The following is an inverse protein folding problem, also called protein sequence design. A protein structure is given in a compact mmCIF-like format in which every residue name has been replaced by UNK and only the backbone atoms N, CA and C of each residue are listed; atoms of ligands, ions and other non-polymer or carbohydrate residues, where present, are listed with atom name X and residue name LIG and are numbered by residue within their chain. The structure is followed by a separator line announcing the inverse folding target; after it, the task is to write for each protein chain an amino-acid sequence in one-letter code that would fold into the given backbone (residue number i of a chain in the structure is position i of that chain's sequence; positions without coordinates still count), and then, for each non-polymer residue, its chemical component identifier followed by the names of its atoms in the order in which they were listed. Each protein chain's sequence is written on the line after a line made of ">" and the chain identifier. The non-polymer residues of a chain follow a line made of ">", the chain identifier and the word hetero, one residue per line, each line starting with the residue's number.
data_IF_740382343957
#
_entry.id   IF_740382343957
#
_cell.length_a   1.000
_cell.length_b   1.000
_cell.length_c   1.000
_cell.angle_alpha   90.00
_cell.angle_beta   90.00
_cell.angle_gamma   90.00
#
_symmetry.space_group_name_H-M   'P 1'
#
loop_
_entity.id
_entity.type
_entity.pdbx_description
1 polymer ?
#
# COMPACT_ATOMS: atom_id res chain seq x y z
N UNK A 1 59.00 9.77 -26.63
CA UNK A 1 57.53 8.91 -26.50
C UNK A 1 57.14 9.28 -25.13
N UNK A 2 58.51 8.52 -24.53
CA UNK A 2 58.85 8.06 -22.73
C UNK A 2 57.91 9.78 -22.03
N UNK A 3 58.53 10.48 -22.38
CA UNK A 3 57.77 11.74 -21.72
C UNK A 3 56.58 12.17 -21.45
N UNK A 4 56.01 12.10 -22.73
CA UNK A 4 54.58 12.52 -23.02
C UNK A 4 53.80 11.40 -22.51
N UNK A 5 54.25 10.20 -21.87
CA UNK A 5 53.29 8.90 -21.38
C UNK A 5 53.17 9.68 -19.91
N UNK A 6 54.72 9.70 -19.61
CA UNK A 6 55.07 10.19 -18.06
C UNK A 6 54.18 11.56 -17.72
N UNK A 7 54.00 12.47 -18.66
CA UNK A 7 53.03 13.95 -18.70
C UNK A 7 51.67 13.17 -18.61
N UNK A 8 50.99 12.88 -19.34
CA UNK A 8 49.78 12.25 -18.98
C UNK A 8 49.00 11.34 -18.10
N UNK A 9 50.01 10.61 -17.56
CA UNK A 9 49.73 9.84 -16.26
C UNK A 9 49.85 10.66 -15.07
N UNK A 10 50.82 11.44 -15.08
CA UNK A 10 50.89 12.55 -14.06
C UNK A 10 49.53 13.72 -13.87
N UNK A 11 49.62 14.29 -15.35
CA UNK A 11 48.16 15.15 -15.35
C UNK A 11 46.51 13.71 -14.91
N UNK A 12 46.10 13.18 -15.61
CA UNK A 12 45.38 12.04 -15.16
C UNK A 12 45.26 11.94 -13.39
N UNK A 13 46.56 11.74 -13.01
CA UNK A 13 46.59 11.72 -11.64
C UNK A 13 46.15 12.58 -10.62
N UNK A 14 46.86 14.43 -11.27
CA UNK A 14 46.43 15.37 -10.75
C UNK A 14 44.59 15.38 -10.64
N UNK A 15 44.40 15.50 -12.09
CA UNK A 15 43.22 15.00 -12.28
C UNK A 15 41.83 14.31 -11.46
N UNK A 16 42.45 13.70 -10.93
CA UNK A 16 41.68 12.65 -10.38
C UNK A 16 41.61 12.71 -9.42
N UNK A 17 43.02 13.08 -8.46
CA UNK A 17 42.76 14.05 -7.25
C UNK A 17 42.30 15.00 -6.81
N UNK A 18 42.34 16.06 -7.53
CA UNK A 18 41.36 16.99 -7.82
C UNK A 18 40.06 17.19 -7.74
N UNK A 19 39.82 16.18 -8.52
CA UNK A 19 38.46 15.35 -8.62
C UNK A 19 37.48 14.42 -7.33
N UNK A 20 38.72 13.79 -6.86
CA UNK A 20 38.26 13.25 -5.56
C UNK A 20 38.23 14.39 -4.13
N UNK A 21 39.09 15.42 -4.46
CA UNK A 21 39.49 16.76 -3.58
C UNK A 21 37.93 17.52 -3.33
N UNK A 22 37.85 17.92 -4.64
CA UNK A 22 36.50 18.68 -4.71
C UNK A 22 35.15 17.80 -4.84
N UNK A 23 35.26 16.45 -4.89
CA UNK A 23 34.04 15.77 -4.40
C UNK A 23 33.97 15.49 -2.81
N UNK A 24 35.23 15.25 -2.53
CA UNK A 24 34.63 15.32 -0.72
C UNK A 24 34.49 16.62 -0.13
N UNK A 25 35.59 18.02 -0.65
CA UNK A 25 35.05 19.34 0.01
C UNK A 25 33.56 19.12 -0.39
N UNK A 26 32.80 18.96 -1.82
CA UNK A 26 31.90 19.57 -1.56
C UNK A 26 30.26 18.58 -1.08
N UNK A 27 30.58 17.20 -0.86
CA UNK A 27 30.37 16.64 -0.19
C UNK A 27 29.93 16.79 1.47
N UNK A 28 31.39 17.13 1.87
CA UNK A 28 31.43 17.51 3.32
C UNK A 28 30.34 18.78 3.85
N UNK A 29 30.40 19.92 3.01
CA UNK A 29 30.11 20.94 3.12
C UNK A 29 28.40 20.79 3.18
N UNK A 30 27.58 19.79 2.05
CA UNK A 30 26.13 19.13 2.06
C UNK A 30 26.24 18.26 3.45
N UNK A 31 27.02 17.43 3.69
CA UNK A 31 26.23 16.46 5.28
C UNK A 31 26.60 17.12 6.47
N UNK A 32 27.28 18.46 6.33
CA UNK A 32 26.82 19.26 7.67
C UNK A 32 25.26 20.23 8.53
N UNK A 33 24.76 19.93 7.13
CA UNK A 33 23.16 19.88 7.00
C UNK A 33 22.04 18.95 6.98
N UNK A 34 22.94 17.65 6.93
CA UNK A 34 21.51 16.47 6.40
C UNK A 34 21.96 15.91 8.12
N UNK A 35 20.66 15.35 8.42
CA UNK A 35 20.58 14.09 9.53
C UNK A 35 22.12 13.44 9.30
N UNK A 36 22.32 13.01 10.56
CA UNK A 36 23.06 11.87 10.88
C UNK A 36 23.12 10.78 9.68
N UNK A 37 24.37 10.40 9.18
CA UNK A 37 24.68 9.56 7.76
C UNK A 37 25.36 8.40 7.95
N UNK A 38 25.11 7.13 8.33
CA UNK A 38 26.57 5.87 7.88
C UNK A 38 27.14 6.49 6.83
N UNK A 39 28.46 5.38 6.47
CA UNK A 39 29.55 5.66 5.50
C UNK A 39 28.54 5.26 4.18
N UNK A 40 29.21 6.35 3.23
CA UNK A 40 28.33 6.33 1.80
C UNK A 40 29.23 5.47 1.11
N UNK A 41 29.02 4.49 0.27
CA UNK A 41 30.22 3.71 -0.67
C UNK A 41 30.08 5.13 -2.22
N UNK A 42 31.06 4.95 -2.84
CA UNK A 42 30.63 5.67 -4.59
C UNK A 42 29.50 5.01 -4.72
N UNK A 43 28.90 5.28 -5.87
CA UNK A 43 28.07 4.57 -6.71
C UNK A 43 26.64 4.40 -6.47
N UNK A 44 26.52 3.08 -5.13
CA UNK A 44 25.58 2.54 -4.27
C UNK A 44 25.25 2.95 -3.22
N UNK A 45 26.00 4.29 -2.59
CA UNK A 45 25.84 4.79 -1.35
C UNK A 45 25.20 3.17 0.02
N UNK A 46 24.19 3.80 0.19
CA UNK A 46 23.92 2.82 1.07
C UNK A 46 23.88 1.84 0.95
N UNK A 47 23.27 1.22 -0.36
CA UNK A 47 22.44 -0.13 -0.51
C UNK A 47 23.14 -1.24 0.13
N UNK A 48 24.59 -1.46 0.44
CA UNK A 48 25.16 -2.37 1.53
C UNK A 48 24.89 -2.48 2.27
N UNK A 49 24.10 -1.39 3.28
CA UNK A 49 23.93 -1.44 4.66
C UNK A 49 22.32 -2.12 4.56
N UNK A 50 21.39 -2.23 3.10
CA UNK A 50 20.42 -3.08 3.66
C UNK A 50 20.20 -4.63 3.35
N UNK A 51 19.61 -5.57 4.18
CA UNK A 51 19.19 -7.00 3.98
C UNK A 51 18.18 -7.15 2.34
N UNK A 52 17.70 -8.02 3.18
CA UNK A 52 16.05 -8.78 2.35
C UNK A 52 15.49 -8.25 3.07
N UNK A 53 15.84 -7.24 4.51
CA UNK A 53 14.13 -6.97 4.96
C UNK A 53 14.73 -5.07 5.31
N UNK A 54 14.30 -4.63 4.12
CA UNK A 54 14.74 -3.19 4.58
C UNK A 54 14.15 -2.43 5.82
N UNK A 55 13.42 -2.78 6.38
CA UNK A 55 12.98 -2.48 7.81
C UNK A 55 13.23 -2.95 8.80
N UNK A 56 14.15 -4.37 8.85
CA UNK A 56 15.03 -4.26 9.85
C UNK A 56 16.16 -3.62 9.81
N UNK A 57 16.42 -3.71 8.37
CA UNK A 57 17.83 -2.70 8.15
C UNK A 57 17.59 -1.40 8.24
N UNK A 58 16.65 -0.12 7.93
CA UNK A 58 16.51 0.97 8.81
C UNK A 58 16.12 0.64 10.14
N UNK A 59 15.51 0.03 10.83
CA UNK A 59 15.33 -0.13 12.34
C UNK A 59 17.10 -0.18 12.83
N UNK A 60 17.54 -0.94 12.62
CA UNK A 60 18.98 -1.39 12.73
C UNK A 60 19.96 -0.04 12.99
N UNK A 61 19.51 0.68 11.61
CA UNK A 61 20.53 1.61 11.52
C UNK A 61 19.81 3.09 12.59
N UNK A 62 18.45 3.21 12.61
CA UNK A 62 17.71 3.96 13.33
C UNK A 62 18.36 4.22 15.04
N UNK A 63 18.40 2.77 15.31
CA UNK A 63 18.98 2.65 16.81
C UNK A 63 20.92 3.08 16.60
N UNK A 64 21.24 2.89 16.28
CA UNK A 64 22.80 3.52 15.98
C UNK A 64 22.82 4.88 15.18
N UNK A 65 22.17 5.29 14.83
CA UNK A 65 22.26 6.99 14.24
C UNK A 65 21.38 8.02 14.76
N UNK A 66 20.22 7.27 15.43
CA UNK A 66 19.13 8.13 15.66
C UNK A 66 17.98 8.29 14.89
N UNK A 67 17.13 8.80 15.82
CA UNK A 67 15.30 9.03 14.65
C UNK A 67 15.34 9.54 13.64
N UNK A 68 16.33 10.16 13.35
CA UNK A 68 16.69 10.66 11.29
C UNK A 68 17.26 10.80 11.28
N UNK A 69 17.74 9.32 10.01
CA UNK A 69 19.11 9.44 9.46
C UNK A 69 18.94 9.75 7.72
N UNK A 70 20.03 10.10 7.44
CA UNK A 70 20.13 10.14 5.71
C UNK A 70 20.66 9.29 5.03
N UNK A 71 19.85 8.85 3.98
CA UNK A 71 20.60 7.43 2.90
C UNK A 71 20.50 8.11 2.07
N UNK A 72 21.88 7.09 1.05
CA UNK A 72 21.54 7.63 -0.05
C UNK A 72 20.95 6.01 -0.94
N UNK A 73 20.11 5.80 -1.57
CA UNK A 73 20.04 4.41 -2.28
C UNK A 73 20.48 4.65 -3.74
N UNK A 74 21.53 4.04 -3.91
CA UNK A 74 22.36 4.17 -5.09
C UNK A 74 22.55 5.83 -5.38
N UNK A 75 21.56 7.03 -6.48
CA UNK A 75 22.26 8.09 -6.92
C UNK A 75 20.42 8.91 -6.01
N UNK A 76 19.52 8.18 -5.31
CA UNK A 76 18.76 8.70 -4.79
C UNK A 76 18.54 9.19 -2.91
N UNK A 77 18.30 10.42 -2.72
CA UNK A 77 18.92 10.70 -1.58
C UNK A 77 17.66 10.50 -0.96
N UNK A 78 17.44 9.51 0.38
CA UNK A 78 16.52 9.01 1.34
C UNK A 78 16.70 9.23 2.59
N UNK A 79 15.73 9.99 3.36
CA UNK A 79 15.46 10.31 4.94
C UNK A 79 14.84 9.06 5.17
N UNK A 80 15.15 8.47 6.11
CA UNK A 80 14.64 7.56 7.24
C UNK A 80 14.08 7.96 8.74
N UNK A 81 12.64 8.35 8.56
CA UNK A 81 12.13 8.75 10.20
C UNK A 81 11.34 7.45 10.64
N UNK A 82 12.07 7.39 12.20
CA UNK A 82 11.48 6.03 13.24
C UNK A 82 10.99 6.46 14.38
N UNK A 83 10.23 7.58 14.34
CA UNK A 83 9.41 7.80 15.77
C UNK A 83 8.62 8.30 15.17
N UNK A 84 7.05 8.34 16.39
CA UNK A 84 5.88 8.54 16.25
C UNK A 84 5.87 10.36 16.03
N UNK A 85 6.51 10.79 16.59
CA UNK A 85 6.76 12.51 16.51
C UNK A 85 6.63 12.98 15.16
N UNK A 86 8.23 12.44 14.31
CA UNK A 86 8.70 12.64 13.05
C UNK A 86 7.70 12.02 12.08
N UNK A 87 6.86 11.18 11.74
CA UNK A 87 5.90 10.76 11.59
C UNK A 87 4.82 11.74 11.00
N UNK A 88 4.24 12.38 12.73
CA UNK A 88 3.53 13.22 12.93
C UNK A 88 3.70 14.19 11.85
N UNK A 89 5.36 14.88 12.22
CA UNK A 89 5.39 16.20 11.36
C UNK A 89 5.53 16.30 9.86
N UNK A 90 5.46 14.95 9.87
CA UNK A 90 5.72 14.38 8.15
C UNK A 90 4.22 13.99 7.58
N UNK A 91 3.49 13.56 8.38
CA UNK A 91 2.18 12.88 7.14
C UNK A 91 1.13 14.19 7.48
N UNK A 92 1.41 14.94 9.16
CA UNK A 92 -0.15 15.69 9.69
C UNK A 92 0.71 16.97 9.10
N UNK A 93 2.05 17.44 9.48
CA UNK A 93 1.89 18.83 9.71
C UNK A 93 2.43 19.56 8.85
N UNK A 94 3.60 18.74 7.40
CA UNK A 94 4.07 18.91 6.33
C UNK A 94 3.99 18.06 5.60
N UNK A 95 1.84 17.23 5.14
CA UNK A 95 2.11 16.48 4.37
C UNK A 95 1.69 16.76 3.25
N UNK A 96 1.48 17.94 2.30
CA UNK A 96 1.40 18.63 1.56
C UNK A 96 2.65 18.92 0.82
N UNK A 97 3.58 19.38 1.57
CA UNK A 97 4.98 19.06 1.19
C UNK A 97 5.65 17.76 0.70
N UNK A 98 5.30 16.56 2.12
CA UNK A 98 5.93 15.52 1.74
C UNK A 98 4.84 14.53 0.61
N UNK A 99 3.75 15.10 0.01
CA UNK A 99 2.96 14.25 -0.90
C UNK A 99 3.26 14.02 -2.00
N UNK A 100 4.14 14.31 -2.31
CA UNK A 100 4.85 13.70 -3.95
C UNK A 100 5.08 11.71 -3.49
N UNK A 101 5.22 11.06 -4.47
CA UNK A 101 5.17 9.96 -4.12
C UNK A 101 6.34 9.10 -5.31
N UNK A 102 7.15 8.48 -5.19
CA UNK A 102 7.99 7.38 -5.66
C UNK A 102 7.39 6.94 -7.04
N UNK A 103 7.88 7.30 -7.79
CA UNK A 103 6.97 5.85 -8.75
C UNK A 103 8.55 5.23 -9.21
N UNK A 104 8.24 4.48 -9.96
CA UNK A 104 9.36 3.40 -9.81
C UNK A 104 9.27 3.34 -11.70
N UNK A 105 9.79 2.92 -12.24
CA UNK A 105 9.69 2.76 -13.78
C UNK A 105 8.49 1.55 -14.17
N UNK A 106 8.77 0.48 -13.48
CA UNK A 106 6.93 -0.31 -13.32
C UNK A 106 6.20 0.47 -13.09
N UNK A 107 5.82 1.15 -11.99
CA UNK A 107 4.48 1.98 -11.58
C UNK A 107 4.35 2.42 -12.43
N UNK A 108 5.15 3.54 -12.84
CA UNK A 108 4.85 4.41 -14.25
C UNK A 108 4.32 3.41 -15.95
N UNK A 109 4.63 2.52 -15.84
CA UNK A 109 4.12 2.27 -17.27
C UNK A 109 2.75 0.93 -16.82
N UNK A 110 3.20 0.37 -15.63
CA UNK A 110 1.86 -0.23 -15.07
C UNK A 110 0.33 0.15 -15.17
N UNK A 111 0.86 1.86 -14.54
CA UNK A 111 -0.30 2.35 -14.09
C UNK A 111 -0.72 3.59 -14.65
N UNK A 112 -0.51 4.09 -16.39
CA UNK A 112 -0.10 4.70 -17.20
C UNK A 112 -0.53 5.98 -16.38
N UNK A 113 0.61 5.97 -15.62
CA UNK A 113 1.05 7.45 -15.01
C UNK A 113 -0.29 8.43 -14.36
N UNK A 114 -1.30 6.97 -14.29
CA UNK A 114 -2.80 7.39 -13.37
C UNK A 114 -3.18 6.87 -12.39
N UNK A 115 -2.05 6.18 -11.54
CA UNK A 115 -2.24 5.52 -9.99
C UNK A 115 -2.87 6.43 -8.77
N UNK A 116 -4.10 6.62 -8.40
CA UNK A 116 -4.17 6.99 -7.34
C UNK A 116 -3.28 6.70 -6.56
N UNK A 117 -2.86 5.77 -5.96
CA UNK A 117 -1.82 5.53 -5.20
C UNK A 117 -0.45 5.84 -5.72
N UNK A 118 0.10 6.62 -6.68
CA UNK A 118 1.29 6.76 -7.41
C UNK A 118 1.29 7.99 -7.84
N UNK A 119 -0.10 9.07 -8.30
CA UNK A 119 0.00 10.06 -8.46
C UNK A 119 0.54 11.10 -7.94
N UNK A 120 0.80 11.80 -8.18
CA UNK A 120 1.26 13.34 -7.61
C UNK A 120 0.07 13.90 -7.08
N UNK A 121 0.21 14.70 -5.67
CA UNK A 121 -0.84 15.24 -5.34
C UNK A 121 -1.30 16.51 -6.37
N UNK A 122 -2.87 16.63 -7.05
CA UNK A 122 -2.96 17.37 -7.97
C UNK A 122 -4.79 17.42 -8.17
N UNK A 123 -5.18 17.99 -9.45
CA UNK A 123 -6.50 18.19 -9.66
C UNK A 123 -7.02 16.97 -9.41
N UNK A 124 -6.43 15.82 -10.78
CA UNK A 124 -6.53 14.73 -11.16
C UNK A 124 -7.01 14.12 -9.61
N UNK A 125 -5.47 14.02 -8.96
CA UNK A 125 -5.78 12.67 -7.44
C UNK A 125 -6.74 13.60 -6.75
N UNK A 126 -6.76 14.53 -6.45
CA UNK A 126 -8.86 14.86 -5.41
C UNK A 126 -9.88 14.53 -6.25
N UNK A 127 -10.31 14.47 -7.51
CA UNK A 127 -11.03 14.26 -8.19
C UNK A 127 -11.43 12.70 -7.90
N UNK A 128 -10.32 11.91 -8.29
CA UNK A 128 -10.54 10.61 -8.20
C UNK A 128 -10.17 9.96 -6.81
N UNK A 129 -10.06 10.91 -5.92
CA UNK A 129 -9.72 10.26 -4.68
C UNK A 129 -11.26 10.68 -3.99
N UNK A 130 -11.89 11.45 -4.54
CA UNK A 130 -13.29 12.11 -3.65
C UNK A 130 -14.37 10.98 -4.69
N UNK A 131 -14.42 10.76 -5.75
CA UNK A 131 -14.75 9.37 -6.30
C UNK A 131 -14.89 8.66 -5.88
N UNK A 132 -13.57 8.08 -5.46
CA UNK A 132 -13.74 6.60 -4.77
C UNK A 132 -13.91 6.32 -3.42
N UNK A 133 -13.88 7.39 -2.29
CA UNK A 133 -13.68 7.82 -1.37
C UNK A 133 -15.75 7.93 -0.95
N UNK A 134 -16.59 8.69 -2.18
CA UNK A 134 -18.08 8.94 -1.97
C UNK A 134 -18.51 7.54 -2.76
N UNK A 135 -18.30 7.70 -3.84
CA UNK A 135 -18.97 6.55 -4.67
C UNK A 135 -18.40 4.95 -4.90
N UNK A 136 -17.41 5.17 -3.97
CA UNK A 136 -16.94 3.52 -3.83
C UNK A 136 -16.93 3.05 -2.69
N UNK A 137 -16.33 3.68 -1.67
CA UNK A 137 -16.16 2.84 -0.43
C UNK A 137 -17.41 4.11 0.51
N UNK A 138 -18.02 4.39 -0.23
CA UNK A 138 -19.54 5.50 0.61
C UNK A 138 -20.27 4.20 1.15
N UNK A 139 -20.53 4.57 2.05
CA UNK A 139 -21.75 3.91 3.57
C UNK A 139 -22.59 3.18 2.22
N UNK A 140 -23.72 3.58 1.36
CA UNK A 140 -24.65 3.60 0.01
C UNK A 140 -23.65 2.16 -0.41
N UNK A 141 -22.56 2.65 -1.57
CA UNK A 141 -22.22 1.52 -2.10
C UNK A 141 -21.52 0.23 -1.22
N UNK A 142 -20.99 -0.07 -0.21
CA UNK A 142 -20.42 -0.86 1.07
C UNK A 142 -22.04 -1.40 1.52
N UNK A 143 -23.49 -1.06 1.68
CA UNK A 143 -24.33 -1.73 1.71
C UNK A 143 -25.00 -2.42 0.89
N UNK A 144 -25.06 -1.97 -0.79
CA UNK A 144 -25.36 -2.23 -1.63
C UNK A 144 -24.22 -3.98 -2.38
N UNK A 145 -22.83 -3.66 -1.81
CA UNK A 145 -22.04 -4.45 -2.02
C UNK A 145 -21.94 -5.71 -0.73
N UNK A 146 -22.77 -5.87 0.51
CA UNK A 146 -23.17 -6.52 1.58
C UNK A 146 -23.62 -7.92 1.10
N UNK A 147 -24.27 -8.06 0.28
CA UNK A 147 -25.13 -9.14 -0.42
C UNK A 147 -23.79 -10.43 -0.89
N UNK A 148 -22.50 -9.91 -1.42
CA UNK A 148 -21.45 -10.43 -2.58
C UNK A 148 -20.53 -10.59 -1.51
N UNK A 149 -20.55 -9.45 -0.21
CA UNK A 149 -19.04 -10.21 1.43
C UNK A 149 -19.85 -10.96 1.84
N UNK A 150 -21.21 -11.25 2.40
CA UNK A 150 -21.60 -12.17 3.15
C UNK A 150 -21.55 -13.47 2.34
N UNK A 151 -21.93 -13.61 1.08
CA UNK A 151 -22.25 -14.75 -0.04
C UNK A 151 -20.43 -15.51 0.27
N UNK A 152 -19.44 -15.15 -0.16
CA UNK A 152 -18.56 -15.33 -0.43
C UNK A 152 -17.41 -15.56 0.95
N UNK A 153 -18.20 -14.85 2.42
CA UNK A 153 -17.58 -15.20 3.70
C UNK A 153 -18.26 -16.48 3.88
N UNK A 154 -19.37 -16.92 3.71
CA UNK A 154 -20.34 -18.29 4.13
C UNK A 154 -19.68 -19.11 3.31
N UNK A 155 -19.08 -19.23 1.73
CA UNK A 155 -18.63 -19.78 0.95
C UNK A 155 -17.18 -20.04 1.79
N UNK A 156 -16.37 -19.51 1.84
CA UNK A 156 -14.78 -19.84 2.61
C UNK A 156 -15.45 -20.31 3.98
N UNK A 157 -16.36 -20.25 5.05
CA UNK A 157 -16.45 -20.92 5.99
C UNK A 157 -16.98 -22.31 5.66
N UNK A 158 -17.68 -22.17 4.81
CA UNK A 158 -17.89 -23.63 4.41
C UNK A 158 -16.86 -24.65 3.96
N UNK A 159 -16.09 -24.24 2.90
CA UNK A 159 -14.92 -24.67 2.91
C UNK A 159 -14.12 -25.38 4.21
N UNK A 160 -13.75 -24.22 4.69
CA UNK A 160 -13.07 -24.59 6.41
C UNK A 160 -13.81 -25.95 7.23
N UNK A 161 -15.53 -25.35 6.94
CA UNK A 161 -16.00 -26.74 7.64
C UNK A 161 -15.87 -27.97 7.17
N UNK A 162 -16.14 -27.91 5.92
CA UNK A 162 -15.89 -29.16 4.58
C UNK A 162 -14.71 -30.21 4.89
N UNK A 163 -13.43 -29.42 5.07
CA UNK A 163 -12.14 -29.89 5.46
C UNK A 163 -11.62 -29.96 7.07
N UNK A 164 -12.75 -29.65 8.06
CA UNK A 164 -12.79 -29.83 9.32
C UNK A 164 -13.13 -31.26 9.92
N UNK A 165 -14.29 -31.67 8.84
CA UNK A 165 -14.54 -32.80 9.33
C UNK A 165 -14.09 -34.23 8.52
N UNK A 166 -13.33 -34.12 7.71
CA UNK A 166 -12.49 -34.87 7.08
C UNK A 166 -10.97 -35.08 7.98
N UNK A 167 -11.01 -33.45 8.83
CA UNK A 167 -9.55 -33.72 9.31
C UNK A 167 -8.46 -33.29 8.38
N UNK A 168 -8.47 -32.61 7.60
CA UNK A 168 -8.00 -31.89 6.53
C UNK A 168 -7.18 -30.63 7.04
N UNK A 169 -5.77 -30.32 6.48
CA UNK A 169 -4.80 -29.61 7.13
C UNK A 169 -5.27 -28.56 5.85
N UNK A 170 -5.52 -26.98 6.54
CA UNK A 170 -5.90 -25.48 5.68
C UNK A 170 -4.71 -24.89 5.39
N UNK A 171 -3.86 -24.47 4.31
CA UNK A 171 -3.81 -23.37 3.85
C UNK A 171 -4.52 -22.15 3.96
N UNK A 172 -4.09 -21.43 5.03
CA UNK A 172 -4.89 -20.08 5.71
C UNK A 172 -4.77 -19.17 4.56
N UNK A 173 -3.23 -18.77 4.43
CA UNK A 173 -3.02 -17.72 3.63
C UNK A 173 -3.46 -18.04 1.85
N UNK A 174 -3.31 -19.32 1.42
CA UNK A 174 -4.08 -19.38 -0.10
C UNK A 174 -5.48 -19.28 0.09
N UNK A 175 -6.67 -19.75 0.98
CA UNK A 175 -7.45 -19.79 0.71
C UNK A 175 -8.17 -18.32 1.26
N UNK A 176 -7.36 -17.18 1.89
CA UNK A 176 -8.19 -15.92 2.24
C UNK A 176 -7.40 -14.94 1.09
N UNK A 177 -6.78 -15.54 0.21
CA UNK A 177 -6.24 -14.66 -0.48
C UNK A 177 -7.22 -15.27 -1.61
N UNK A 178 -8.04 -16.32 -2.16
CA UNK A 178 -8.91 -16.69 -2.85
C UNK A 178 -10.26 -15.80 -2.56
N UNK A 179 -10.64 -15.67 -1.08
CA UNK A 179 -11.51 -15.09 -0.82
C UNK A 179 -11.42 -13.13 -1.19
N UNK A 180 -10.21 -12.87 -0.78
CA UNK A 180 -10.07 -11.28 -0.87
C UNK A 180 -10.00 -11.10 -2.10
N UNK A 181 -9.87 -11.84 -3.18
CA UNK A 181 -9.65 -11.63 -4.59
C UNK A 181 -11.19 -11.97 -5.32
N UNK A 182 -12.36 -12.90 -4.47
CA UNK A 182 -13.80 -13.31 -5.35
C UNK A 182 -13.93 -12.06 -4.94
N UNK A 183 -14.39 -11.23 -3.68
CA UNK A 183 -15.11 -10.37 -3.22
C UNK A 183 -14.62 -9.15 -4.04
N UNK A 184 -13.20 -8.21 -4.07
CA UNK A 184 -12.86 -7.34 -5.27
C UNK A 184 -13.44 -7.71 -6.58
N UNK A 185 -13.06 -9.20 -6.97
CA UNK A 185 -13.52 -8.92 -8.60
C UNK A 185 -15.29 -9.22 -8.67
N UNK A 186 -15.92 -9.35 -7.74
CA UNK A 186 -17.55 -9.16 -7.80
C UNK A 186 -17.70 -7.87 -8.08
N UNK A 187 -17.01 -7.57 -6.47
CA UNK A 187 -17.56 -5.59 -6.87
C UNK A 187 -17.07 -4.91 -7.69
N UNK A 188 -16.14 -5.05 -8.24
CA UNK A 188 -15.45 -4.07 -9.30
C UNK A 188 -15.97 -4.57 -10.67
N UNK A 189 -16.26 -5.65 -11.09
CA UNK A 189 -16.45 -6.50 -12.63
C UNK A 189 -17.66 -7.36 -12.98
N UNK A 190 -18.53 -7.58 -11.36
CA UNK A 190 -19.64 -8.07 -11.39
C UNK A 190 -19.27 -9.84 -11.77
N UNK A 191 -17.71 -10.05 -12.06
CA UNK A 191 -17.09 -11.61 -12.29
C UNK A 191 -16.75 -11.94 -10.86
N UNK A 192 -17.07 -12.95 -11.19
CA UNK A 192 -16.60 -13.86 -10.06
C UNK A 192 -15.31 -14.73 -10.39
N UNK A 193 -14.00 -14.68 -9.36
CA UNK A 193 -12.51 -15.35 -9.94
C UNK A 193 -12.55 -17.10 -9.99
N UNK A 194 -14.11 -17.36 -9.16
CA UNK A 194 -14.04 -19.32 -9.70
C UNK A 194 -14.85 -19.65 -10.53
N UNK A 195 -15.26 -18.63 -11.74
CA UNK A 195 -16.29 -19.23 -12.33
C UNK A 195 -16.34 -19.66 -13.82
N UNK A 196 -15.03 -19.25 -14.18
CA UNK A 196 -14.20 -18.99 -15.44
C UNK A 196 -13.13 -19.79 -15.35
N UNK A 197 -12.65 -21.24 -15.03
CA UNK A 197 -11.75 -21.71 -14.81
C UNK A 197 -10.16 -21.62 -15.38
N UNK A 198 -10.15 -20.48 -16.76
CA UNK A 198 -8.97 -20.09 -17.10
C UNK A 198 -8.76 -18.49 -17.28
N UNK A 199 -9.94 -17.49 -17.38
CA UNK A 199 -9.91 -15.96 -17.51
C UNK A 199 -9.78 -15.59 -15.63
N UNK A 200 -10.09 -16.05 -14.98
CA UNK A 200 -9.84 -15.81 -13.55
C UNK A 200 -8.48 -16.58 -12.70
N UNK A 201 -7.85 -17.34 -13.54
CA UNK A 201 -6.51 -17.81 -13.00
C UNK A 201 -5.38 -17.05 -14.06
N UNK A 202 -5.72 -16.61 -15.05
CA UNK A 202 -4.99 -15.22 -16.23
C UNK A 202 -5.13 -14.08 -15.45
N UNK A 203 -6.22 -13.75 -14.64
CA UNK A 203 -6.32 -12.41 -13.61
C UNK A 203 -5.05 -12.44 -12.23
N UNK A 204 -5.74 -13.45 -11.54
CA UNK A 204 -4.94 -13.26 -10.26
C UNK A 204 -3.46 -13.38 -10.71
N UNK A 205 -2.74 -14.42 -11.51
CA UNK A 205 -1.71 -14.52 -12.02
C UNK A 205 -0.80 -13.17 -12.36
N UNK A 206 -1.93 -11.89 -12.97
CA UNK A 206 -1.66 -11.34 -13.49
C UNK A 206 -1.61 -9.82 -12.45
N UNK A 207 -3.04 -9.86 -11.51
CA UNK A 207 -2.60 -9.02 -9.88
C UNK A 207 -0.97 -9.45 -8.78
N UNK A 208 -0.87 -11.00 -9.38
CA UNK A 208 0.18 -11.33 -8.33
C UNK A 208 1.52 -10.98 -8.74
N UNK A 209 1.80 -11.17 -10.23
CA UNK A 209 2.40 -10.40 -11.00
C UNK A 209 2.98 -8.86 -10.91
N UNK A 210 1.59 -8.16 -11.14
CA UNK A 210 2.11 -6.97 -10.75
C UNK A 210 2.56 -6.56 -9.24
N UNK A 211 1.85 -7.23 -8.12
CA UNK A 211 1.86 -6.91 -7.04
C UNK A 211 3.30 -7.33 -6.54
N UNK A 212 4.28 -8.26 -6.80
CA UNK A 212 5.46 -8.63 -7.10
C UNK A 212 6.47 -7.68 -7.96
N UNK A 213 6.15 -7.01 -8.96
CA UNK A 213 6.85 -6.29 -9.64
C UNK A 213 6.91 -4.62 -9.14
N UNK A 214 5.51 -4.17 -8.14
CA UNK A 214 5.91 -2.79 -7.45
C UNK A 214 6.32 -2.82 -6.15
N UNK A 215 6.90 -4.14 -5.51
CA UNK A 215 7.38 -4.83 -4.42
C UNK A 215 9.22 -4.72 -4.51
N UNK A 216 9.54 -5.45 -6.33
CA UNK A 216 10.71 -5.54 -6.35
C UNK A 216 11.69 -4.63 -6.50
N UNK A 217 13.05 -5.05 -6.22
CA UNK A 217 13.71 -3.84 -6.22
C UNK A 217 14.81 -4.08 -7.99
N UNK A 218 14.88 -3.01 -8.30
CA UNK A 218 15.57 -2.69 -9.62
C UNK A 218 16.84 -1.59 -9.86
N UNK A 219 17.79 -2.21 -9.87
CA UNK A 219 18.91 -1.55 -9.86
C UNK A 219 18.82 -0.21 -11.11
N UNK A 220 17.51 -0.12 -11.98
CA UNK A 220 17.67 1.11 -12.67
C UNK A 220 17.19 2.04 -12.13
N UNK A 221 15.94 2.23 -11.17
CA UNK A 221 15.72 2.73 -10.40
C UNK A 221 16.38 3.45 -9.25
N UNK A 222 17.76 3.03 -8.78
CA UNK A 222 18.62 3.36 -7.78
C UNK A 222 19.96 4.06 -8.95
N UNK A 223 20.61 3.34 -9.64
CA UNK A 223 21.81 3.77 -10.33
C UNK A 223 21.55 4.50 -11.22
N UNK A 224 21.91 5.93 -11.61
CA UNK A 224 21.74 6.75 -12.40
C UNK A 224 22.13 6.41 -13.59
N UNK A 225 22.97 5.72 -13.88
CA UNK A 225 23.74 4.96 -15.62
C UNK A 225 23.31 3.62 -15.78
N UNK A 226 22.42 3.09 -15.09
CA UNK A 226 21.85 1.93 -15.60
C UNK A 226 20.05 2.36 -15.69
N UNK A 227 20.24 3.35 -16.09
CA UNK A 227 18.47 3.52 -15.73
C UNK A 227 17.98 2.81 -17.47
N UNK A 228 19.23 3.17 -18.47
CA UNK A 228 18.14 2.26 -19.67
C UNK A 228 19.06 0.89 -19.83
N UNK A 229 19.55 0.18 -18.98
CA UNK A 229 20.22 -0.90 -19.04
C UNK A 229 18.93 -1.99 -18.65
N UNK A 230 18.13 -2.96 -19.23
CA UNK A 230 17.67 -3.88 -18.41
C UNK A 230 18.32 -5.24 -17.97
N UNK A 231 19.38 -4.45 -17.26
CA UNK A 231 20.28 -5.60 -16.28
C UNK A 231 20.02 -6.71 -15.57
N UNK A 232 18.57 -6.74 -15.09
CA UNK A 232 17.45 -7.82 -14.39
C UNK A 232 16.93 -8.41 -14.90
N UNK A 233 16.52 -7.99 -16.49
CA UNK A 233 15.07 -8.20 -17.47
C UNK A 233 14.11 -7.67 -16.80
N UNK A 234 14.10 -6.65 -16.01
CA UNK A 234 12.95 -5.83 -15.13
C UNK A 234 11.91 -5.36 -16.00
N UNK A 235 12.64 -4.73 -17.18
CA UNK A 235 11.67 -4.08 -18.03
C UNK A 235 10.82 -5.03 -19.05
N UNK A 236 11.68 -5.95 -19.74
CA UNK A 236 10.81 -7.01 -20.29
C UNK A 236 9.61 -7.69 -19.37
N UNK A 237 9.86 -8.06 -18.01
CA UNK A 237 9.12 -8.69 -17.52
C UNK A 237 7.60 -7.36 -17.32
N UNK A 238 8.26 -6.30 -16.89
CA UNK A 238 6.90 -5.40 -16.80
C UNK A 238 6.05 -5.26 -17.77
N UNK A 239 6.69 -5.16 -19.30
CA UNK A 239 5.90 -4.84 -20.72
C UNK A 239 5.18 -6.24 -21.17
N UNK A 240 5.64 -7.15 -20.48
CA UNK A 240 4.84 -8.41 -20.68
C UNK A 240 3.41 -8.45 -19.99
N UNK A 241 3.70 -8.15 -18.75
CA UNK A 241 3.21 -8.34 -17.80
C UNK A 241 1.78 -6.62 -18.03
N UNK A 242 2.13 -5.77 -18.17
CA UNK A 242 1.51 -4.49 -19.04
C UNK A 242 0.64 -4.84 -20.12
N UNK A 243 1.10 -5.48 -21.11
CA UNK A 243 0.31 -6.31 -22.24
C UNK A 243 -0.71 -7.17 -22.05
N UNK A 244 -0.52 -8.16 -21.35
CA UNK A 244 -1.39 -9.07 -21.15
C UNK A 244 -2.43 -8.62 -20.08
N UNK A 245 -2.00 -7.64 -18.71
CA UNK A 245 -3.29 -6.87 -18.15
C UNK A 245 -4.10 -5.82 -18.96
N UNK A 246 -3.63 -4.96 -19.77
CA UNK A 246 -3.85 -4.23 -20.74
C UNK A 246 -4.71 -4.87 -21.58
N UNK A 247 -4.88 -6.24 -22.40
CA UNK A 247 -5.40 -6.86 -23.54
C UNK A 247 -6.46 -7.42 -22.16
N UNK A 248 -6.37 -7.82 -21.05
CA UNK A 248 -7.44 -8.29 -20.55
C UNK A 248 -8.26 -7.70 -19.91
N UNK A 249 -8.10 -6.08 -19.36
CA UNK A 249 -9.64 -4.76 -18.94
C UNK A 249 -9.68 -4.32 -20.23
N UNK A 250 -9.11 -4.42 -21.78
CA UNK A 250 -9.56 -4.06 -22.82
C UNK A 250 -10.55 -4.89 -23.30
N UNK A 251 -10.57 -6.41 -23.21
CA UNK A 251 -11.71 -7.50 -23.51
C UNK A 251 -12.76 -6.90 -22.45
N UNK A 252 -12.65 -7.09 -21.13
CA UNK A 252 -14.01 -6.43 -20.54
C UNK A 252 -14.54 -5.35 -20.30
N UNK A 253 -13.81 -4.38 -20.27
CA UNK A 253 -14.62 -2.88 -20.73
C UNK A 253 -15.15 -2.93 -21.88
N UNK A 254 -14.52 -3.77 -23.47
CA UNK A 254 -15.26 -3.23 -24.69
C UNK A 254 -16.50 -4.40 -24.25
N UNK A 255 -16.76 -5.41 -23.74
CA UNK A 255 -17.82 -6.55 -23.78
C UNK A 255 -18.76 -5.64 -23.26
N UNK A 256 -18.40 -5.20 -21.80
CA UNK A 256 -19.26 -4.27 -20.92
C UNK A 256 -20.32 -2.93 -21.46
N UNK A 257 -19.21 -2.48 -22.25
CA UNK A 257 -19.77 -1.33 -22.81
C UNK A 257 -21.05 -1.77 -24.02
N UNK A 258 -20.61 -2.80 -24.85
CA UNK A 258 -21.64 -3.73 -25.78
C UNK A 258 -23.05 -3.93 -25.17
N UNK A 259 -22.98 -4.99 -23.58
CA UNK A 259 -24.03 -4.59 -22.84
C UNK A 259 -24.53 -3.41 -22.45
N UNK A 260 -24.12 -2.45 -22.44
CA UNK A 260 -24.57 -1.36 -22.02
C UNK A 260 -25.13 -0.30 -22.53
N UNK A 261 -24.87 -0.46 -23.85
CA UNK A 261 -25.41 -0.37 -25.17
C UNK A 261 -26.77 -0.87 -25.58
N UNK A 262 -26.65 -2.46 -25.36
CA UNK A 262 -27.93 -3.00 -25.96
C UNK A 262 -29.18 -2.43 -24.77
N UNK A 263 -28.86 -2.79 -23.40
CA UNK A 263 -29.45 -2.11 -22.63
C UNK A 263 -30.17 -0.59 -22.65
N UNK A 264 -29.24 -0.17 -23.28
CA UNK A 264 -29.94 1.62 -23.40
C UNK A 264 -31.09 1.31 -24.60
N UNK A 265 -31.01 0.36 -25.77
CA UNK A 265 -31.73 0.53 -26.64
C UNK A 265 -32.88 -0.03 -26.48
N UNK A 266 -32.65 -1.02 -25.58
CA UNK A 266 -33.99 -2.04 -25.29
C UNK A 266 -34.84 -1.04 -24.28
N UNK A 267 -35.80 -0.72 -24.13
CA UNK A 267 -36.30 0.88 -23.02
C UNK A 267 -36.76 0.24 -22.03
N UNK A 268 -37.24 -1.18 -21.59
CA UNK A 268 -37.05 -1.94 -20.01
C UNK A 268 -36.03 -1.68 -18.98
N UNK A 269 -36.23 -0.40 -18.81
CA UNK A 269 -35.52 -0.11 -17.55
C UNK A 269 -36.36 -0.37 -16.50
N UNK A 270 -35.57 -1.31 -16.16
CA UNK A 270 -35.44 -2.21 -14.54
C UNK A 270 -34.25 -1.20 -14.14
N UNK A 271 -34.61 0.01 -13.85
CA UNK A 271 -33.78 0.79 -12.52
C UNK A 271 -32.97 0.47 -11.36
N UNK A 272 -32.59 -1.18 -11.43
CA UNK A 272 -32.44 -1.28 -9.97
C UNK A 272 -31.51 -2.60 -10.62
N UNK A 273 -30.64 -2.89 -11.49
CA UNK A 273 -29.75 -3.78 -11.55
C UNK A 273 -28.41 -3.01 -11.35
N UNK A 274 -27.90 -3.98 -10.28
CA UNK A 274 -27.16 -3.59 -8.97
C UNK A 274 -25.32 -3.46 -9.98
N UNK A 275 -25.45 -2.13 -10.33
CA UNK A 275 -23.97 -1.54 -11.00
C UNK A 275 -22.96 -2.18 -10.05
N UNK A 276 -22.09 -2.65 -10.59
CA UNK A 276 -20.83 -2.71 -10.13
C UNK A 276 -19.88 -1.59 -10.49
N UNK A 277 -18.67 -1.63 -9.65
CA UNK A 277 -17.57 -0.56 -10.12
C UNK A 277 -17.44 0.35 -11.06
N UNK A 278 -16.80 -0.92 -12.30
CA UNK A 278 -16.70 -0.47 -13.73
C UNK A 278 -17.91 -0.23 -13.95
N UNK A 279 -19.23 -0.27 -13.56
CA UNK A 279 -20.40 0.36 -14.32
C UNK A 279 -20.49 2.02 -14.06
N UNK A 280 -19.91 2.32 -12.44
CA UNK A 280 -19.59 3.73 -11.74
C UNK A 280 -18.82 4.35 -12.35
N UNK A 281 -17.66 3.92 -12.60
CA UNK A 281 -16.53 4.16 -13.76
C UNK A 281 -17.33 4.80 -14.88
N UNK A 282 -17.79 3.61 -16.17
CA UNK A 282 -18.58 3.95 -17.08
C UNK A 282 -19.04 5.69 -16.88
N UNK A 283 -19.97 5.92 -15.92
CA UNK A 283 -21.21 6.97 -16.07
C UNK A 283 -20.37 8.16 -15.62
N UNK A 284 -19.04 8.04 -15.04
CA UNK A 284 -18.13 9.19 -14.76
C UNK A 284 -17.80 9.18 -16.37
N UNK A 285 -17.30 8.21 -16.85
CA UNK A 285 -16.27 8.46 -17.99
C UNK A 285 -17.79 8.99 -19.25
N UNK A 286 -18.99 9.06 -18.85
CA UNK A 286 -19.75 9.23 -20.18
C UNK A 286 -20.80 10.60 -19.89
N UNK A 287 -20.10 11.10 -18.75
CA UNK A 287 -20.91 12.40 -18.05
C UNK A 287 -19.76 13.55 -18.56
N UNK A 288 -20.46 14.06 -18.89
CA UNK A 288 -19.97 15.50 -20.16
C UNK A 288 -19.70 16.84 -19.15
N UNK A 289 -20.69 17.00 -17.66
CA UNK A 289 -20.48 17.75 -16.96
C UNK A 289 -19.49 17.32 -15.71
N UNK A 290 -19.04 16.53 -15.76
CA UNK A 290 -17.85 15.80 -14.88
C UNK A 290 -16.84 17.02 -14.77
N UNK A 291 -16.30 17.39 -13.07
CA UNK A 291 -15.04 18.26 -13.50
C UNK A 291 -13.57 17.84 -14.09
N UNK A 292 -13.73 16.18 -14.10
CA UNK A 292 -12.12 16.02 -15.02
C UNK A 292 -13.02 14.64 -15.92
N UNK A 293 -12.90 14.96 -17.52
CA UNK A 293 -13.39 13.82 -18.41
C UNK A 293 -12.21 12.23 -18.13
N UNK A 294 -12.63 11.64 -17.65
CA UNK A 294 -11.85 10.20 -17.30
C UNK A 294 -11.65 9.97 -18.55
N UNK A 295 -9.74 9.30 -19.16
CA UNK A 295 -9.86 8.74 -19.82
C UNK A 295 -9.63 6.80 -19.61
N UNK A 296 -9.85 5.82 -20.79
CA UNK A 296 -10.18 4.93 -20.79
C UNK A 296 -9.09 3.96 -19.79
N UNK A 297 -7.61 4.75 -20.03
CA UNK A 297 -6.75 4.34 -19.56
C UNK A 297 -6.06 4.81 -17.95
N UNK A 298 -7.04 5.91 -17.91
CA UNK A 298 -7.20 5.83 -16.36
C UNK A 298 -8.15 5.03 -15.70
N UNK A 299 -9.43 4.85 -16.04
CA UNK A 299 -9.92 3.43 -15.38
C UNK A 299 -9.20 2.41 -15.45
N UNK A 300 -8.70 1.78 -16.48
CA UNK A 300 -7.73 0.28 -16.35
C UNK A 300 -7.01 0.70 -15.41
N UNK A 301 -6.45 1.87 -14.71
CA UNK A 301 -5.26 2.42 -13.77
C UNK A 301 -6.12 2.11 -12.45
N UNK A 302 -6.96 2.51 -12.59
CA UNK A 302 -7.93 2.41 -11.46
C UNK A 302 -8.15 0.99 -10.97
N UNK A 303 -8.26 0.34 -12.03
CA UNK A 303 -8.67 -1.22 -11.71
C UNK A 303 -8.16 -1.75 -10.99
N UNK A 304 -6.71 -1.42 -11.56
CA UNK A 304 -5.26 -2.14 -11.40
C UNK A 304 -4.94 -1.91 -9.80
N UNK A 305 -4.98 -0.58 -9.74
CA UNK A 305 -4.85 -0.27 -8.16
C UNK A 305 -6.10 -0.91 -7.34
N UNK A 306 -7.10 -0.82 -7.07
CA UNK A 306 -8.02 -1.53 -6.39
C UNK A 306 -7.64 -3.03 -6.44
N UNK A 307 -7.37 -3.68 -7.48
CA UNK A 307 -6.85 -5.24 -7.39
C UNK A 307 -5.96 -4.97 -6.41
N UNK A 308 -4.89 -4.81 -6.57
CA UNK A 308 -3.50 -4.94 -5.96
C UNK A 308 -3.75 -4.43 -4.71
N UNK A 309 -4.35 -3.19 -4.22
CA UNK A 309 -4.83 -2.73 -2.81
C UNK A 309 -5.76 -3.56 -2.05
N UNK A 310 -6.65 -4.37 -2.63
CA UNK A 310 -7.44 -4.58 -1.39
C UNK A 310 -7.23 -6.13 -1.32
N UNK A 311 -6.52 -7.15 -2.49
CA UNK A 311 -6.11 -8.08 -2.45
C UNK A 311 -5.22 -8.58 -1.26
N UNK A 312 -4.01 -8.38 -1.33
CA UNK A 312 -3.26 -8.83 -0.21
C UNK A 312 -3.07 -8.45 1.17
N UNK A 313 -3.35 -6.88 1.03
CA UNK A 313 -3.24 -6.38 2.16
C UNK A 313 -4.51 -7.09 3.15
N UNK A 314 -5.75 -7.34 2.65
CA UNK A 314 -6.86 -7.97 3.68
C UNK A 314 -6.81 -9.49 4.19
N UNK A 315 -6.07 -9.94 2.95
CA UNK A 315 -5.60 -11.27 3.23
C UNK A 315 -4.65 -11.32 4.36
N UNK A 316 -3.91 -10.37 4.38
CA UNK A 316 -2.21 -10.70 5.09
C UNK A 316 -2.84 -10.15 6.94
N UNK A 317 -3.48 -8.99 6.77
CA UNK A 317 -4.31 -8.70 8.01
C UNK A 317 -5.03 -9.62 9.03
N UNK A 318 -6.10 -10.68 8.45
CA UNK A 318 -6.72 -11.81 8.52
C UNK A 318 -5.98 -13.09 9.10
N UNK A 319 -4.64 -13.37 8.57
CA UNK A 319 -3.76 -14.09 8.42
C UNK A 319 -2.91 -13.71 9.70
N UNK A 320 -2.23 -12.74 9.54
CA UNK A 320 -2.05 -12.13 11.19
C UNK A 320 -2.58 -12.36 12.48
N UNK A 321 -3.48 -11.74 12.17
CA UNK A 321 -4.90 -11.69 13.43
C UNK A 321 -5.25 -13.21 13.87
N UNK A 322 -5.56 -14.43 12.58
CA UNK A 322 -5.42 -15.84 13.24
C UNK A 322 -4.31 -16.17 13.82
N UNK A 323 -2.87 -15.92 13.30
CA UNK A 323 -1.38 -16.47 13.96
C UNK A 323 -1.77 -15.96 14.94
N UNK A 324 -2.07 -14.83 15.25
CA UNK A 324 -1.95 -13.68 16.76
C UNK A 324 -2.53 -14.62 18.14
N UNK A 325 -4.00 -14.76 17.26
CA UNK A 325 -5.07 -15.40 17.85
C UNK A 325 -4.39 -16.95 18.55
N UNK A 326 -4.04 -17.74 17.52
CA UNK A 326 -3.23 -19.10 17.46
C UNK A 326 -2.47 -19.33 18.85
N UNK A 327 -1.55 -18.03 18.74
CA UNK A 327 -0.31 -18.34 19.54
C UNK A 327 -0.48 -17.39 20.60
N UNK A 328 -1.72 -17.33 21.40
CA UNK A 328 -2.56 -16.66 22.42
C UNK A 328 -3.64 -17.34 22.87
N UNK A 329 -3.71 -18.37 23.53
CA UNK A 329 -5.28 -19.62 23.76
C UNK A 329 -5.93 -18.54 24.53
N UNK A 330 -5.39 -17.97 25.18
CA UNK A 330 -6.42 -17.32 26.57
C UNK A 330 -7.34 -16.04 25.92
N UNK A 331 -6.62 -15.35 24.41
CA UNK A 331 -7.28 -14.62 24.46
C UNK A 331 -8.58 -14.93 22.92
N UNK A 332 -7.81 -16.01 22.36
CA UNK A 332 -9.18 -16.94 21.69
C UNK A 332 -10.02 -17.06 22.20
N UNK A 333 -10.18 -17.92 23.56
CA UNK A 333 -11.20 -18.19 24.62
C UNK A 333 -11.47 -16.91 24.61
N UNK A 334 -11.04 -15.94 24.96
CA UNK A 334 -12.15 -14.76 25.15
C UNK A 334 -12.70 -14.44 24.52
N UNK A 335 -12.30 -14.12 23.00
CA UNK A 335 -13.17 -13.95 22.24
C UNK A 335 -14.02 -14.82 21.64
N UNK A 336 -13.97 -16.22 21.62
CA UNK A 336 -15.47 -17.17 21.06
C UNK A 336 -16.13 -16.74 22.10
N UNK A 337 -15.42 -16.79 23.42
CA UNK A 337 -16.89 -16.58 24.34
C UNK A 337 -17.83 -15.28 24.37
N UNK A 338 -17.07 -14.35 24.15
CA UNK A 338 -17.67 -12.72 23.47
C UNK A 338 -18.82 -13.06 22.38
N UNK A 339 -18.20 -14.37 21.25
CA UNK A 339 -19.23 -14.36 19.95
C UNK A 339 -20.23 -14.79 20.48
N UNK A 340 -20.41 -15.90 21.17
CA UNK A 340 -21.16 -17.02 21.71
C UNK A 340 -22.27 -15.83 22.77
N UNK A 341 -21.70 -14.53 23.82
CA UNK A 341 -22.52 -13.93 24.18
C UNK A 341 -23.31 -13.04 23.18
N UNK A 342 -22.61 -12.45 22.31
CA UNK A 342 -23.40 -11.49 21.40
C UNK A 342 -24.06 -12.19 20.64
N UNK A 343 -24.38 -13.02 20.09
CA UNK A 343 -24.50 -14.05 18.72
C UNK A 343 -24.81 -14.86 18.79
N UNK A 344 -24.54 -15.76 19.74
CA UNK A 344 -24.91 -16.89 19.98
C UNK A 344 -24.95 -18.29 19.05
N UNK A 345 -24.98 -19.24 19.39
CA UNK A 345 -24.98 -20.47 18.09
C UNK A 345 -25.49 -20.82 17.76
N UNK A 346 -26.88 -20.75 17.24
CA UNK A 346 -27.52 -20.19 16.42
C UNK A 346 -27.47 -20.03 14.95
N UNK A 347 -26.95 -19.05 14.60
CA UNK A 347 -26.68 -18.76 13.36
C UNK A 347 -24.81 -17.96 13.60
N UNK A 348 -24.58 -18.26 11.99
CA UNK A 348 -23.18 -17.44 11.58
C UNK A 348 -23.17 -15.65 12.21
N UNK A 349 -22.10 -15.37 12.68
CA UNK A 349 -21.75 -13.78 12.71
C UNK A 349 -22.17 -12.81 11.54
N UNK A 350 -22.58 -11.83 10.99
CA UNK A 350 -22.83 -11.29 10.36
C UNK A 350 -22.13 -9.76 10.95
N UNK A 351 -21.88 -8.93 9.23
CA UNK A 351 -20.86 -7.25 9.53
C UNK A 351 -21.71 -6.75 10.50
N UNK A 352 -22.77 -6.75 10.86
CA UNK A 352 -24.04 -5.97 11.25
C UNK A 352 -23.99 -6.07 13.10
N UNK A 353 -23.14 -7.31 13.45
CA UNK A 353 -22.87 -7.68 15.31
C UNK A 353 -21.51 -7.32 15.45
N UNK A 354 -20.85 -6.44 14.30
CA UNK A 354 -19.72 -6.24 14.63
C UNK A 354 -19.55 -4.80 16.18
N UNK A 355 -20.64 -3.90 15.69
CA UNK A 355 -20.49 -2.61 16.63
C UNK A 355 -21.50 -3.19 18.17
N UNK A 356 -21.31 -4.67 17.81
CA UNK A 356 -22.34 -5.12 19.22
C UNK A 356 -20.82 -6.03 20.09
N UNK A 357 -19.93 -6.10 19.29
CA UNK A 357 -19.40 -6.89 20.25
C UNK A 357 -17.96 -6.11 21.11
N UNK A 358 -18.00 -6.35 22.25
CA UNK A 358 -17.01 -5.79 23.34
C UNK A 358 -15.66 -5.51 22.47
N UNK A 359 -15.49 -7.07 22.27
CA UNK A 359 -13.91 -6.65 21.61
C UNK A 359 -13.64 -5.63 20.27
N UNK A 360 -14.77 -5.35 19.44
CA UNK A 360 -14.27 -4.66 18.65
C UNK A 360 -14.79 -3.04 19.10
N UNK A 361 -15.43 -3.02 20.28
CA UNK A 361 -15.81 -1.29 20.69
C UNK A 361 -14.64 -1.54 22.37
N UNK A 362 -14.33 -2.12 22.60
CA UNK A 362 -12.93 -1.78 23.50
C UNK A 362 -11.66 -1.97 22.85
N UNK A 363 -11.34 -2.23 21.45
CA UNK A 363 -9.94 -1.90 20.49
C UNK A 363 -10.85 -1.15 19.26
N UNK A 364 -10.98 -0.08 19.35
CA UNK A 364 -11.87 0.42 18.41
C UNK A 364 -10.52 0.76 17.20
N UNK A 365 -9.02 0.37 17.97
CA UNK A 365 -8.07 0.39 17.09
C UNK A 365 -7.39 -0.72 17.26
N UNK A 366 -7.44 -1.83 16.80
CA UNK A 366 -7.11 -3.29 17.08
C UNK A 366 -5.84 -3.33 17.45
N UNK A 367 -5.44 -3.64 18.96
CA UNK A 367 -4.76 -3.92 19.68
C UNK A 367 -4.12 -5.23 19.85
N UNK A 368 -5.16 -6.15 18.67
CA UNK A 368 -3.72 -7.05 17.84
C UNK A 368 -3.07 -6.63 17.49
N UNK A 369 -1.53 -6.77 17.59
CA UNK A 369 -0.22 -6.59 17.30
C UNK A 369 -0.45 -6.37 15.97
N UNK A 370 -0.95 -5.12 14.79
CA UNK A 370 -1.33 -5.49 13.73
C UNK A 370 0.24 -4.89 13.22
N UNK A 371 0.28 -6.32 13.09
CA UNK A 371 1.42 -6.34 11.84
C UNK A 371 1.19 -5.59 10.57
N UNK A 372 1.74 -4.42 10.16
CA UNK A 372 1.29 -3.46 9.37
C UNK A 372 1.75 -4.66 7.87
N UNK A 373 0.56 -4.35 7.01
CA UNK A 373 0.89 -5.03 6.08
C UNK A 373 1.48 -4.37 5.18
N UNK A 374 2.19 -3.18 5.06
CA UNK A 374 3.19 -2.49 4.81
C UNK A 374 3.76 -1.74 5.39
N UNK A 375 5.30 -2.43 5.96
CA UNK A 375 6.08 -1.82 7.20
C UNK A 375 6.85 -0.45 6.94
N UNK A 376 6.06 0.26 5.60
CA UNK A 376 6.65 1.30 5.48
C UNK A 376 5.33 2.58 5.04
N UNK A 377 6.06 3.51 4.61
CA UNK A 377 5.75 4.24 3.72
C UNK A 377 6.54 4.81 3.26
N UNK A 378 6.57 5.06 1.91
CA UNK A 378 6.99 5.28 0.72
C UNK A 378 6.30 7.12 0.24
N UNK A 379 7.27 8.28 0.74
CA UNK A 379 6.78 9.51 0.71
C UNK A 379 8.15 9.94 -0.41
N UNK A 380 8.11 10.87 -0.91
CA UNK A 380 9.22 12.58 -1.60
C UNK A 380 8.46 13.44 -0.87
N UNK A 381 9.76 14.37 -0.83
CA UNK A 381 9.47 16.01 -0.04
C UNK A 381 10.28 16.52 -0.78
N UNK A 382 9.82 17.80 -1.25
CA UNK A 382 10.41 18.68 -1.64
C UNK A 382 10.95 19.94 -0.50
N UNK A 383 11.28 18.91 0.70
CA UNK A 383 11.74 20.15 2.15
C UNK A 383 12.99 20.03 2.37
N UNK A 384 14.10 20.82 2.40
CA UNK A 384 15.20 21.14 3.28
C UNK A 384 15.35 21.05 4.04
N UNK A 385 16.03 19.63 4.54
CA UNK A 385 16.41 19.28 5.65
C UNK A 385 17.71 19.90 6.74
N UNK A 386 17.16 20.75 8.03
CA UNK A 386 18.53 21.47 8.78
C UNK A 386 18.20 21.07 10.18
N UNK A 387 19.26 20.62 10.44
CA UNK A 387 19.69 21.05 11.90
C UNK A 387 18.62 19.68 12.53
N UNK A 388 18.06 18.52 12.02
CA UNK A 388 17.02 17.73 12.27
C UNK A 388 15.91 17.91 12.15
N UNK A 389 15.25 19.21 11.57
CA UNK A 389 14.12 19.55 11.30
C UNK A 389 13.55 20.08 9.62
N UNK A 390 12.63 20.05 9.75
CA UNK A 390 12.50 20.36 8.26
C UNK A 390 11.89 22.09 7.92
N UNK A 391 12.76 22.28 6.90
CA UNK A 391 12.58 23.65 6.28
C UNK A 391 12.06 23.80 5.13
N UNK A 392 11.72 24.64 4.61
CA UNK A 392 11.80 25.23 3.29
C UNK A 392 12.59 25.75 2.12
N UNK A 393 12.83 25.44 0.37
CA UNK A 393 12.99 24.18 -0.58
C UNK A 393 14.93 24.37 -1.33
N UNK A 394 15.59 23.65 -1.16
CA UNK A 394 16.27 23.67 -2.69
C UNK A 394 16.60 22.04 -2.83
N UNK A 395 16.00 20.93 -2.29
CA UNK A 395 16.46 19.59 -2.79
C UNK A 395 15.03 18.48 -2.92
N UNK A 396 15.12 17.56 -3.55
CA UNK A 396 14.19 16.22 -3.63
C UNK A 396 14.82 14.90 -2.87
N UNK A 397 13.40 14.92 -1.68
CA UNK A 397 14.46 13.68 -1.28
C UNK A 397 13.24 12.36 -1.10
N UNK A 398 13.89 11.02 -0.85
CA UNK A 398 12.56 9.85 -0.78
C UNK A 398 12.73 9.62 1.10
N UNK A 399 11.09 9.53 1.38
CA UNK A 399 11.26 9.96 2.68
C UNK A 399 10.67 8.45 3.05
N UNK A 400 11.58 7.86 3.84
CA UNK A 400 10.90 6.48 4.39
C UNK A 400 10.51 6.44 5.91
N UNK A 401 8.86 6.68 6.10
CA UNK A 401 9.22 6.51 7.28
C UNK A 401 8.59 5.19 7.45
N UNK A 402 9.76 4.81 8.79
CA UNK A 402 9.19 3.09 9.22
C UNK A 402 8.46 3.75 10.59
N UNK A 403 7.42 3.25 10.56
CA UNK A 403 6.39 3.26 11.97
C UNK A 403 7.17 1.95 12.60
N UNK A 404 8.48 2.03 13.64
CA UNK A 404 8.97 0.83 14.01
C UNK A 404 8.15 0.83 15.55
N UNK A 405 7.20 1.97 15.89
CA UNK A 405 6.74 2.27 17.36
C UNK A 405 5.51 1.90 17.90
N UNK A 406 5.14 0.27 17.07
CA UNK A 406 4.29 -0.32 17.98
C UNK A 406 4.24 -1.01 19.30
N UNK A 407 5.55 -1.70 19.28
CA UNK A 407 6.43 -2.51 20.37
C UNK A 407 7.20 -1.64 21.32
N UNK A 408 6.98 -0.53 21.21
CA UNK A 408 7.73 0.48 22.42
C UNK A 408 6.61 0.55 23.98
N UNK A 409 7.53 -0.24 25.11
CA UNK A 409 6.79 0.26 26.33
C UNK A 409 6.45 1.13 26.53
N UNK A 410 7.18 2.92 26.42
CA UNK A 410 6.95 3.93 26.85
C UNK A 410 5.83 4.19 25.93
N UNK A 411 5.05 4.11 24.91
CA UNK A 411 3.87 4.41 24.36
C UNK A 411 2.20 3.76 25.42
N UNK A 412 2.81 2.56 26.31
CA UNK A 412 2.20 1.78 26.52
C UNK A 412 2.55 2.23 28.16
N UNK A 413 3.03 3.12 28.36
CA UNK A 413 3.62 3.17 30.24
C UNK A 413 2.58 4.18 30.37
N UNK A 414 1.49 4.37 30.36
CA UNK A 414 0.24 4.73 31.42
C UNK A 414 -0.70 3.95 32.00
N UNK A 415 -0.04 3.41 33.37
CA UNK A 415 -0.92 2.75 34.25
C UNK A 415 -2.14 3.02 34.22
N UNK A 416 -3.37 2.44 33.37
CA UNK A 416 -4.91 2.41 33.54
C UNK A 416 -4.94 1.10 34.29
N UNK A 417 -4.90 1.27 35.78
CA UNK A 417 -5.72 0.40 36.61
C UNK A 417 -6.93 0.62 36.44
N UNK A 418 -7.63 -0.74 36.47
CA UNK A 418 -8.71 -0.67 36.64
C UNK A 418 -9.48 -0.79 37.58
N UNK A 419 -9.95 0.29 38.20
CA UNK A 419 -11.04 0.60 39.45
C UNK A 419 -11.56 -0.65 38.97
N UNK A 420 -12.02 -1.72 40.68
CA UNK A 420 -13.20 -2.59 40.53
C UNK A 420 -14.85 -2.03 40.37
N UNK A 421 -15.75 -2.36 39.43
CA UNK A 421 -17.28 -2.70 39.69
C UNK A 421 -17.44 -1.41 40.30
N UNK A 422 -18.54 -0.54 39.70
CA UNK A 422 -19.72 0.00 40.42
C UNK A 422 -20.48 0.18 38.78
N UNK A 423 -21.81 -0.14 38.65
CA UNK A 423 -22.42 0.28 37.55
C UNK A 423 -23.30 1.41 37.37
N UNK A 424 -23.39 1.66 36.19
CA UNK A 424 -24.32 2.29 35.19
C UNK A 424 -23.78 3.34 33.83
N UNK A 425 -24.93 3.05 33.28
CA UNK A 425 -24.86 3.80 31.43
C UNK A 425 -24.91 4.93 31.77
N UNK A 426 -23.73 5.84 31.29
CA UNK A 426 -23.92 7.09 30.36
C UNK A 426 -23.41 7.08 28.73
N UNK A 427 -23.98 7.51 27.72
CA UNK A 427 -23.60 7.40 26.59
C UNK A 427 -22.61 9.03 26.45
N UNK A 428 -21.89 8.76 25.27
CA UNK A 428 -21.85 10.43 25.06
C UNK A 428 -20.48 11.48 25.14
N UNK A 429 -19.62 11.62 24.98
CA UNK A 429 -18.38 12.78 24.92
C UNK A 429 -17.38 12.20 24.45
N UNK A 430 -16.84 11.95 23.25
CA UNK A 430 -15.17 12.08 23.34
C UNK A 430 -15.06 12.04 21.58
N UNK A 431 -16.33 12.44 20.89
CA UNK A 431 -15.71 13.01 19.55
C UNK A 431 -15.94 14.48 19.32
N UNK A 432 -15.27 15.24 19.35
CA UNK A 432 -14.78 16.42 19.00
C UNK A 432 -14.15 17.30 19.56
N UNK A 433 -12.85 16.53 18.90
CA UNK A 433 -11.49 17.91 18.40
C UNK A 433 -10.67 16.78 17.75
N UNK A 434 -9.88 17.34 16.22
CA UNK A 434 -9.51 17.01 15.55
C UNK A 434 -9.99 16.20 14.01
N UNK A 435 -11.20 17.04 13.70
CA UNK A 435 -11.65 17.43 12.19
C UNK A 435 -10.10 17.31 11.61
#
# INVERSE_FOLDING_TARGET
>A
MMILEVVAYATLFILSTLLLQTTISFTSHLLRRLPPSPFALPIIGHLHLLGTSIHRSFHDLSLRYGPLIYLRLGSNPCVVASTAELAKELLKTNDLTCAYRQQTIAIHHLTYDSSLSFVPYGPYWKFVRKLCTWELLGNRNLSHFLPIRAKEYHRFLRVLANKSEVGESVNVSQELLKLTNNVISQMMLSTRYSETEGQAEEARTLVREVTQIFGEFNVSDFIWFCKNLDLQGFRKRFEDIHRRYDAMLERIMTEREKVRKVKKNEETVRGDDMKDFLDLLFDVLEDENSEITLTRDQVKALILDFFTAATDTSAIVVEWALTELLNHPTVLKKARNEIDEVVGKNRVVEEADGPKSPIHTSHPEGNISATPTSPFGYKKSNAKMQGGRIHRPSQQYDICEHLVNWKEPKVLDRPIGIPPESGSCRPARAIRRVL
#
